data_IF_249138262634
#
_entry.id   IF_249138262634
#
_cell.length_a   1.000
_cell.length_b   1.000
_cell.length_c   1.000
_cell.angle_alpha   90.00
_cell.angle_beta   90.00
_cell.angle_gamma   90.00
#
_symmetry.space_group_name_H-M   'P 1'
#
loop_
_entity.id
_entity.type
_entity.pdbx_description
1 polymer ?
#
# COMPACT_ATOMS: atom_id res chain seq x y z
N UNK A 1 -19.61 -12.38 -1.67
CA UNK A 1 -18.59 -12.82 -1.13
C UNK A 1 -18.97 -13.30 0.86
N UNK A 2 -19.08 -14.40 1.17
CA UNK A 2 -19.21 -14.54 2.34
C UNK A 2 -17.71 -14.59 3.47
N UNK A 3 -18.62 -13.89 4.59
CA UNK A 3 -17.10 -13.41 5.42
C UNK A 3 -16.86 -14.60 6.35
N UNK A 4 -16.22 -15.24 6.92
CA UNK A 4 -16.00 -16.21 8.15
C UNK A 4 -15.52 -15.63 9.11
N UNK A 5 -15.33 -14.11 9.28
CA UNK A 5 -15.23 -13.25 10.20
C UNK A 5 -15.95 -12.20 10.87
N UNK A 6 -16.27 -11.49 12.17
CA UNK A 6 -17.31 -10.81 12.04
C UNK A 6 -17.52 -9.81 10.94
N UNK A 7 -18.31 -9.49 10.86
CA UNK A 7 -18.69 -8.36 9.74
C UNK A 7 -18.54 -6.90 10.18
N UNK A 8 -18.77 -6.48 11.62
CA UNK A 8 -18.63 -5.27 12.09
C UNK A 8 -16.56 -4.73 12.77
N UNK A 9 -15.89 -5.92 12.32
CA UNK A 9 -14.62 -5.54 12.81
C UNK A 9 -13.35 -4.69 12.24
N UNK A 10 -13.06 -3.71 12.26
CA UNK A 10 -12.40 -2.67 11.59
C UNK A 10 -11.06 -3.72 11.46
N UNK A 11 -10.65 -3.33 10.60
CA UNK A 11 -9.28 -3.87 9.30
C UNK A 11 -8.28 -2.87 8.68
N UNK A 12 -6.98 -3.21 8.87
CA UNK A 12 -5.95 -2.33 7.86
C UNK A 12 -5.80 -3.12 6.70
N UNK A 13 -5.80 -1.83 5.43
CA UNK A 13 -5.63 -2.19 4.14
C UNK A 13 -4.69 -1.35 3.71
N UNK A 14 -3.61 -2.47 2.75
CA UNK A 14 -2.28 -1.38 2.21
C UNK A 14 -2.45 -2.05 1.04
N UNK A 15 -2.17 -0.89 0.28
CA UNK A 15 -2.68 -0.65 -1.26
C UNK A 15 -0.91 0.13 -2.04
N UNK A 16 -0.70 -0.34 -2.72
CA UNK A 16 0.54 -0.05 -3.35
C UNK A 16 0.53 0.17 -4.85
N UNK A 17 0.56 1.31 -5.57
CA UNK A 17 0.10 2.15 -6.49
C UNK A 17 1.67 2.34 -7.18
N UNK A 18 1.87 1.54 -8.20
CA UNK A 18 3.41 1.85 -9.27
C UNK A 18 3.08 2.66 -10.36
N UNK A 19 3.82 3.09 -10.62
CA UNK A 19 3.73 4.12 -11.59
C UNK A 19 4.76 4.01 -12.18
N UNK A 20 4.95 5.13 -13.60
CA UNK A 20 5.88 5.31 -14.30
C UNK A 20 7.40 6.25 -13.75
N UNK A 21 6.76 7.07 -12.88
CA UNK A 21 7.29 8.16 -12.03
C UNK A 21 7.82 7.92 -10.83
N UNK A 22 6.64 7.19 -10.07
CA UNK A 22 6.97 7.27 -8.99
C UNK A 22 5.53 5.99 -8.15
N UNK A 23 6.19 5.65 -7.16
CA UNK A 23 4.88 4.62 -6.20
C UNK A 23 4.95 5.07 -4.99
N UNK A 24 3.33 4.55 -4.45
CA UNK A 24 2.74 4.93 -3.83
C UNK A 24 2.11 3.96 -2.91
N UNK A 25 2.21 4.14 -1.33
CA UNK A 25 1.84 3.15 -0.69
C UNK A 25 1.03 4.07 0.08
N UNK A 26 -0.35 3.29 0.59
CA UNK A 26 -1.48 3.96 1.29
C UNK A 26 -1.82 2.58 2.11
N UNK A 27 -2.04 3.02 3.54
CA UNK A 27 -2.13 2.53 4.41
C UNK A 27 -3.63 3.22 4.84
N UNK A 28 -4.79 2.52 4.88
CA UNK A 28 -6.28 3.05 5.37
C UNK A 28 -6.45 1.68 6.78
N UNK A 29 -7.17 1.96 7.28
CA UNK A 29 -8.55 1.77 8.48
C UNK A 29 -9.95 1.41 7.85
N UNK A 30 -10.56 0.12 7.73
CA UNK A 30 -11.97 0.76 7.18
C UNK A 30 -12.75 -0.12 8.33
N UNK A 31 -13.80 0.70 8.79
CA UNK A 31 -14.91 0.29 9.24
C UNK A 31 -15.56 -0.20 9.27
N UNK A 32 -16.58 -1.26 8.92
CA UNK A 32 -17.66 -2.14 7.77
C UNK A 32 -19.04 -1.29 7.95
N UNK A 33 -19.04 -1.33 9.24
CA UNK A 33 -20.10 -1.19 9.75
C UNK A 33 -20.85 0.67 9.68
N UNK A 34 -19.65 1.18 9.73
CA UNK A 34 -20.06 3.00 9.31
C UNK A 34 -19.45 2.97 8.05
N UNK A 35 -19.12 2.54 7.49
CA UNK A 35 -18.36 2.57 5.88
C UNK A 35 -17.34 3.61 5.91
N UNK A 36 -16.64 4.23 7.04
CA UNK A 36 -15.86 5.17 7.17
C UNK A 36 -14.27 4.30 6.82
N UNK A 37 -13.36 5.18 5.79
CA UNK A 37 -12.51 4.70 5.78
C UNK A 37 -11.42 6.12 6.57
N UNK A 38 -9.89 5.77 7.10
CA UNK A 38 -9.29 6.69 7.61
C UNK A 38 -8.34 6.42 6.90
N UNK A 39 -7.35 7.07 6.88
CA UNK A 39 -6.00 7.02 6.33
C UNK A 39 -4.97 7.02 7.42
N UNK A 40 -4.44 6.05 7.11
CA UNK A 40 -2.96 6.26 8.43
C UNK A 40 -2.00 6.45 8.16
N UNK A 41 -1.48 5.97 7.33
CA UNK A 41 -0.04 6.46 6.49
C UNK A 41 -0.13 5.81 4.65
N UNK A 42 1.20 6.98 4.41
CA UNK A 42 1.02 7.02 2.98
C UNK A 42 2.56 7.13 3.03
N UNK A 43 2.97 6.17 1.70
CA UNK A 43 4.86 6.82 1.48
C UNK A 43 4.80 6.65 0.29
N UNK A 44 5.60 7.53 -0.44
CA UNK A 44 6.19 7.75 -1.58
C UNK A 44 7.65 7.14 -1.72
N UNK A 45 7.91 6.83 -2.97
CA UNK A 45 9.22 6.70 -3.82
C UNK A 45 9.31 7.23 -5.38
N UNK A 46 10.18 7.38 -5.81
CA UNK A 46 10.83 7.45 -6.73
C UNK A 46 10.75 5.71 -7.74
N UNK A 47 9.87 6.16 -8.63
CA UNK A 47 10.11 4.61 -9.89
C UNK A 47 10.76 4.38 -10.32
N UNK A 48 12.24 4.22 -10.36
CA UNK A 48 13.18 4.26 -11.63
C UNK A 48 13.52 3.42 -11.99
N UNK A 49 13.29 1.87 -11.83
CA UNK A 49 13.24 0.64 -12.04
C UNK A 49 11.96 0.57 -12.87
N UNK A 50 11.63 2.04 -13.44
CA UNK A 50 10.19 1.36 -14.55
C UNK A 50 9.91 2.89 -15.53
N UNK A 51 10.89 2.03 -17.10
CA UNK A 51 10.55 3.07 -18.07
C UNK A 51 9.30 2.39 -19.17
N UNK A 52 8.72 3.57 -19.67
CA UNK A 52 7.97 3.18 -20.72
C UNK A 52 6.49 2.27 -20.37
N UNK A 53 5.88 2.00 -19.40
CA UNK A 53 5.41 0.55 -18.55
C UNK A 53 6.42 -0.45 -18.98
N UNK A 54 7.82 -0.77 -18.77
CA UNK A 54 8.39 -1.60 -18.47
C UNK A 54 9.15 -1.37 -17.39
N UNK A 55 9.59 -3.24 -16.81
CA UNK A 55 10.25 -2.87 -15.67
C UNK A 55 11.45 -3.25 -16.50
N UNK A 56 12.99 -2.26 -16.12
CA UNK A 56 14.07 -2.38 -16.80
C UNK A 56 14.71 -2.86 -15.73
N UNK A 57 14.62 -2.53 -14.30
CA UNK A 57 15.82 -2.65 -13.29
C UNK A 57 14.62 -3.14 -12.01
N UNK A 58 14.44 -4.92 -12.13
CA UNK A 58 13.34 -5.41 -11.37
C UNK A 58 14.55 -5.12 -9.67
N UNK A 59 15.13 -5.10 -9.65
CA UNK A 59 15.50 -5.00 -8.55
C UNK A 59 15.57 -4.02 -7.45
N UNK A 60 15.99 -3.06 -8.24
CA UNK A 60 15.93 -1.47 -7.93
C UNK A 60 14.27 -1.02 -7.97
N UNK A 61 13.23 -1.55 -8.46
CA UNK A 61 11.79 -1.81 -8.30
C UNK A 61 11.59 -2.28 -6.77
N UNK A 62 11.77 -3.49 -6.77
CA UNK A 62 11.53 -4.07 -5.23
C UNK A 62 11.94 -3.12 -3.84
N UNK A 63 13.35 -2.52 -3.85
CA UNK A 63 13.76 -1.20 -2.70
C UNK A 63 13.26 -0.05 -2.68
N UNK A 64 12.60 0.27 -3.92
CA UNK A 64 11.76 1.31 -4.07
C UNK A 64 9.86 1.37 -3.36
N UNK A 65 9.48 -0.06 -3.88
CA UNK A 65 8.51 -0.51 -3.35
C UNK A 65 8.61 -0.21 -2.02
N UNK A 66 9.52 -1.51 -1.35
CA UNK A 66 9.85 -1.76 0.09
C UNK A 66 10.01 0.05 1.10
N UNK A 67 10.80 0.79 0.17
CA UNK A 67 11.38 2.31 0.97
C UNK A 67 9.44 2.87 0.78
N UNK A 68 8.33 2.81 0.43
CA UNK A 68 7.92 3.52 0.19
C UNK A 68 6.81 2.96 1.41
N UNK A 69 6.97 1.48 1.45
CA UNK A 69 5.87 0.81 2.39
C UNK A 69 6.55 1.11 3.58
N UNK A 70 7.63 1.24 3.55
CA UNK A 70 8.29 1.19 4.78
C UNK A 70 7.80 3.17 5.63
N UNK A 71 8.09 3.81 4.70
CA UNK A 71 7.50 5.03 5.21
C UNK A 71 6.27 5.39 5.63
N UNK A 72 5.13 4.37 4.67
CA UNK A 72 3.67 4.31 4.62
C UNK A 72 3.70 3.72 6.79
N UNK A 73 4.73 2.33 6.50
CA UNK A 73 4.38 1.99 7.83
C UNK A 73 4.78 2.54 9.18
N UNK A 74 5.95 3.31 8.57
CA UNK A 74 6.34 4.23 10.11
C UNK A 74 5.12 5.64 10.29
N UNK A 75 4.81 6.10 9.41
CA UNK A 75 3.38 6.94 9.61
C UNK A 75 2.12 6.48 10.03
N UNK A 76 2.13 5.45 9.81
CA UNK A 76 0.99 4.46 10.34
C UNK A 76 1.43 3.66 12.01
N UNK A 77 2.47 3.90 12.15
CA UNK A 77 3.08 3.16 13.40
C UNK A 77 2.30 1.91 13.78
N UNK A 78 2.80 1.26 12.27
CA UNK A 78 2.49 -0.32 12.56
C UNK A 78 3.32 -0.93 11.08
N UNK A 79 3.41 -2.35 11.29
CA UNK A 79 3.80 -2.93 10.60
C UNK A 79 2.33 -3.52 9.36
N UNK A 80 2.77 -3.68 8.54
CA UNK A 80 1.59 -4.43 7.11
C UNK A 80 1.72 -5.74 7.67
N UNK A 81 0.13 -5.67 7.75
CA UNK A 81 0.14 -7.50 7.67
C UNK A 81 -0.58 -7.93 6.46
N UNK A 82 -1.30 -7.27 5.50
CA UNK A 82 -2.28 -7.47 4.34
C UNK A 82 -1.99 -6.25 3.30
N UNK A 83 -1.18 -6.80 2.33
CA UNK A 83 -1.08 -6.24 0.86
C UNK A 83 -1.83 -6.07 -0.36
N UNK A 84 -2.63 -4.84 -0.64
CA UNK A 84 -3.10 -5.50 -1.85
C UNK A 84 -2.23 -4.55 -2.99
N UNK A 85 -2.09 -4.66 -4.04
CA UNK A 85 -0.88 -4.17 -4.99
C UNK A 85 -2.14 -3.94 -6.09
N UNK A 86 -2.22 -2.24 -6.23
CA UNK A 86 -2.53 -1.76 -7.54
C UNK A 86 -1.13 -1.02 -8.72
N UNK A 87 -1.75 -1.61 -9.86
CA UNK A 87 -1.03 -1.10 -10.33
C UNK A 87 -1.78 -0.83 -12.21
#
# INVERSE_FOLDING_TARGET
>A
MIRSHRQNEKYIQTGLDVGSDKICCVMIEVDPDSQNVKLLGIGNSPATGIKKGSITHRDQLIDEMDFALQEAQTMADMNVQKLSLGI
#
